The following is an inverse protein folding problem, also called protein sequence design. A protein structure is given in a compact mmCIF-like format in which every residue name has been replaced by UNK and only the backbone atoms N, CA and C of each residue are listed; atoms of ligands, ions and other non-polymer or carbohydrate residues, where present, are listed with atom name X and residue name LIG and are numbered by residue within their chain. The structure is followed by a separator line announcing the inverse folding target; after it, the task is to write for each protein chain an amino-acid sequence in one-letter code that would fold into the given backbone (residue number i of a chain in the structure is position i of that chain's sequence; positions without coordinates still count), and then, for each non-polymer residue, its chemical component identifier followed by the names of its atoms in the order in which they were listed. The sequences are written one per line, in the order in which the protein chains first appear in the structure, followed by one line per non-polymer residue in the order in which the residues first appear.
data_IF_698589101618
#
_entry.id   IF_698589101618
#
_cell.length_a   1.000
_cell.length_b   1.000
_cell.length_c   1.000
_cell.angle_alpha   90.00
_cell.angle_beta   90.00
_cell.angle_gamma   90.00
#
_symmetry.space_group_name_H-M   'P 1'
#
loop_
_entity.id
_entity.type
_entity.pdbx_description
1 polymer ?
#
# COMPACT_ATOMS: atom_id res chain seq x y z
N UNK A 1 16.47 -16.81 22.46
CA UNK A 1 15.60 -17.05 22.55
C UNK A 1 14.72 -16.76 23.78
N UNK A 2 13.72 -15.87 23.74
CA UNK A 2 12.69 -15.51 25.05
C UNK A 2 11.08 -15.54 24.30
N UNK A 3 10.73 -16.74 25.52
CA UNK A 3 8.74 -16.46 25.36
C UNK A 3 8.65 -15.50 25.58
N UNK A 4 7.43 -15.18 25.01
CA UNK A 4 6.28 -13.46 25.60
C UNK A 4 4.99 -14.58 24.82
N UNK A 5 4.53 -14.53 26.15
CA UNK A 5 3.10 -14.46 25.78
C UNK A 5 2.19 -13.42 25.20
N UNK A 6 0.86 -13.75 24.58
CA UNK A 6 0.32 -12.62 24.06
C UNK A 6 -1.13 -13.11 24.05
N UNK A 7 -2.09 -12.34 23.79
CA UNK A 7 -3.36 -12.50 24.09
C UNK A 7 -4.09 -13.27 22.90
N UNK A 8 -5.18 -14.17 22.44
CA UNK A 8 -5.62 -15.23 21.51
C UNK A 8 -5.87 -14.35 20.48
N UNK A 9 -6.71 -13.19 20.48
CA UNK A 9 -7.11 -11.95 19.25
C UNK A 9 -5.83 -11.47 18.56
N UNK A 10 -4.85 -11.56 19.72
CA UNK A 10 -3.07 -10.91 19.32
C UNK A 10 -2.41 -11.99 17.92
N UNK A 11 -2.60 -13.15 18.53
CA UNK A 11 -1.83 -13.84 17.74
C UNK A 11 -2.69 -14.49 16.82
N UNK A 12 -3.90 -14.33 16.35
CA UNK A 12 -4.76 -14.42 15.30
C UNK A 12 -4.59 -13.62 14.43
N UNK A 13 -4.50 -12.31 14.95
CA UNK A 13 -4.17 -11.29 13.94
C UNK A 13 -2.68 -11.06 13.06
N UNK A 14 -1.77 -11.35 14.47
CA UNK A 14 -0.51 -12.10 13.85
C UNK A 14 -0.13 -12.90 12.90
N UNK A 15 -1.02 -14.37 12.89
CA UNK A 15 -0.98 -15.06 12.31
C UNK A 15 -1.69 -14.96 10.43
N UNK A 16 -2.49 -13.88 10.26
CA UNK A 16 -2.82 -13.55 9.47
C UNK A 16 -2.15 -12.07 8.39
N UNK A 17 -0.88 -11.96 9.49
CA UNK A 17 -0.35 -10.63 8.79
C UNK A 17 1.23 -12.02 8.36
N UNK A 18 1.79 -12.71 8.80
CA UNK A 18 1.96 -13.74 8.74
C UNK A 18 2.27 -14.21 7.36
N UNK A 19 3.52 -14.47 6.56
CA UNK A 19 3.38 -15.02 5.21
C UNK A 19 3.97 -16.30 5.04
N UNK A 20 4.06 -16.81 4.13
CA UNK A 20 3.98 -18.09 3.80
C UNK A 20 6.08 -18.44 4.29
N UNK A 21 6.18 -19.13 5.09
CA UNK A 21 8.05 -19.53 5.86
C UNK A 21 8.29 -18.51 6.12
N UNK A 22 7.69 -17.44 6.42
CA UNK A 22 8.25 -16.63 7.20
C UNK A 22 8.39 -16.90 8.59
N UNK A 23 9.25 -16.33 9.90
CA UNK A 23 9.18 -16.83 11.45
C UNK A 23 8.15 -15.72 12.44
N UNK A 24 7.73 -16.04 13.46
CA UNK A 24 7.09 -15.04 14.48
C UNK A 24 8.27 -13.65 14.59
N UNK A 25 9.67 -14.13 14.80
CA UNK A 25 9.93 -12.92 14.65
C UNK A 25 10.97 -12.12 13.72
N UNK A 26 10.49 -12.91 12.97
CA UNK A 26 10.66 -12.34 11.26
C UNK A 26 9.63 -10.93 10.96
N UNK A 27 8.50 -11.39 11.18
CA UNK A 27 7.13 -10.86 11.29
C UNK A 27 7.10 -9.35 12.34
N UNK A 28 7.97 -9.99 13.79
CA UNK A 28 8.24 -8.91 14.44
C UNK A 28 9.19 -7.86 13.65
N UNK A 29 10.65 -8.30 13.80
CA UNK A 29 10.81 -7.49 12.55
C UNK A 29 10.79 -6.69 11.52
N UNK A 30 10.01 -6.91 10.95
CA UNK A 30 9.50 -6.49 9.86
C UNK A 30 8.22 -5.52 10.22
N UNK A 31 7.84 -5.80 11.22
CA UNK A 31 6.11 -4.81 11.48
C UNK A 31 7.40 -3.36 12.25
N UNK A 32 8.58 -3.77 13.15
CA UNK A 32 9.24 -2.64 13.85
C UNK A 32 10.34 -2.00 12.94
N UNK A 33 10.59 -2.75 11.76
CA UNK A 33 11.25 -1.91 10.36
C UNK A 33 10.59 -1.31 10.08
N UNK A 34 9.48 -0.66 10.41
CA UNK A 34 8.93 0.51 9.55
C UNK A 34 10.23 1.53 9.21
N UNK A 35 10.58 0.88 7.70
CA UNK A 35 11.57 2.06 6.80
C UNK A 35 10.52 3.26 6.62
N UNK A 36 11.05 4.29 7.08
CA UNK A 36 10.03 5.68 7.21
C UNK A 36 10.50 5.60 5.36
N UNK A 37 9.38 4.85 4.88
CA UNK A 37 9.24 5.26 3.45
C UNK A 37 8.37 6.62 3.18
N UNK A 38 9.73 7.26 2.98
CA UNK A 38 9.39 8.86 2.75
C UNK A 38 8.83 8.98 1.25
N UNK A 39 7.48 9.38 1.73
CA UNK A 39 6.44 9.88 0.25
C UNK A 39 7.76 10.73 -0.78
N UNK A 40 8.77 11.47 -0.35
CA UNK A 40 10.02 12.19 -1.04
C UNK A 40 10.18 10.84 -2.20
N UNK A 41 10.91 9.56 -1.19
CA UNK A 41 11.44 8.67 -2.30
C UNK A 41 10.70 8.29 -3.47
N UNK A 42 9.40 8.45 -3.69
CA UNK A 42 8.38 8.00 -4.59
C UNK A 42 8.26 9.10 -5.84
N UNK A 43 8.91 10.47 -5.00
CA UNK A 43 8.83 11.80 -6.58
C UNK A 43 9.44 11.48 -7.29
N UNK A 44 8.65 11.86 -8.71
CA UNK A 44 8.70 11.57 -9.62
C UNK A 44 9.10 10.20 -10.28
N UNK A 45 8.99 9.32 -9.81
CA UNK A 45 8.93 7.88 -9.93
C UNK A 45 7.77 7.30 -11.40
N UNK A 46 7.04 8.13 -11.36
CA UNK A 46 5.93 7.95 -12.89
C UNK A 46 5.97 9.13 -13.73
N UNK A 47 7.18 10.37 -13.46
CA UNK A 47 7.22 11.40 -14.37
C UNK A 47 7.22 11.02 -16.22
N UNK A 48 7.92 10.09 -16.44
CA UNK A 48 8.16 9.47 -17.82
C UNK A 48 7.81 7.93 -17.80
N UNK A 49 6.72 7.98 -16.94
CA UNK A 49 5.86 6.57 -17.25
C UNK A 49 4.70 6.54 -18.07
N UNK A 50 4.47 5.29 -19.34
CA UNK A 50 3.34 5.91 -19.92
C UNK A 50 2.25 5.37 -19.40
N UNK A 51 2.02 4.73 -18.22
CA UNK A 51 0.62 4.53 -17.00
C UNK A 51 0.32 6.08 -16.68
N UNK A 52 1.19 7.16 -16.73
CA UNK A 52 0.70 8.63 -16.25
C UNK A 52 0.03 9.28 -17.20
N UNK A 53 0.34 9.28 -19.13
CA UNK A 53 -0.03 9.58 -19.72
C UNK A 53 -1.43 8.83 -20.18
N UNK A 54 -1.78 7.49 -19.68
CA UNK A 54 -3.04 6.68 -19.67
C UNK A 54 -3.96 7.36 -18.96
N UNK A 55 -3.52 7.10 -17.16
CA UNK A 55 -3.95 7.72 -16.73
C UNK A 55 -4.53 9.24 -16.83
N UNK A 56 -3.86 10.17 -17.41
CA UNK A 56 -4.24 11.69 -17.40
C UNK A 56 -5.13 11.56 -18.87
N UNK A 57 -5.28 10.59 -19.55
CA UNK A 57 -6.49 10.26 -21.00
C UNK A 57 -7.62 9.98 -19.78
N UNK A 58 -7.59 8.96 -19.12
CA UNK A 58 -8.49 8.40 -18.51
C UNK A 58 -9.38 9.89 -18.00
N UNK A 59 -8.55 10.32 -17.37
CA UNK A 59 -8.82 11.80 -16.30
C UNK A 59 -9.85 13.10 -17.07
N UNK A 60 -9.21 12.64 -18.27
CA UNK A 60 -9.71 13.73 -19.29
C UNK A 60 -11.08 13.53 -19.67
N UNK A 61 -10.94 12.13 -20.02
CA UNK A 61 -12.25 11.61 -20.61
C UNK A 61 -13.60 11.29 -19.46
N UNK A 62 -13.15 11.18 -18.34
CA UNK A 62 -13.77 11.54 -17.20
C UNK A 62 -14.69 12.96 -17.32
N UNK A 63 -13.86 13.79 -17.27
CA UNK A 63 -14.04 15.08 -16.93
C UNK A 63 -15.02 15.65 -17.80
N UNK A 64 -14.80 15.40 -19.48
CA UNK A 64 -15.86 15.26 -20.50
C UNK A 64 -16.81 14.87 -20.32
N UNK A 65 -16.92 13.63 -19.82
CA UNK A 65 -18.26 12.82 -19.54
C UNK A 65 -19.05 13.77 -18.36
N UNK A 66 -18.24 14.11 -17.71
CA UNK A 66 -19.23 14.63 -16.09
C UNK A 66 -19.59 16.17 -16.14
N UNK A 67 -19.03 16.96 -17.51
CA UNK A 67 -19.25 17.69 -17.63
C UNK A 67 -20.63 18.15 -18.74
N UNK A 68 -20.56 17.32 -19.73
CA UNK A 68 -21.80 16.76 -20.06
C UNK A 68 -23.18 16.52 -19.81
N UNK A 69 -23.43 15.81 -17.98
CA UNK A 69 -24.12 15.43 -17.38
C UNK A 69 -24.98 16.91 -16.86
N UNK A 70 -24.48 17.61 -16.46
CA UNK A 70 -24.73 18.84 -15.85
C UNK A 70 -25.55 20.12 -16.63
N UNK A 71 -25.41 19.70 -18.17
CA UNK A 71 -26.05 20.61 -19.11
C UNK A 71 -27.36 19.75 -19.72
N UNK A 72 -27.74 19.00 -19.39
CA UNK A 72 -28.69 18.23 -19.76
C UNK A 72 -29.82 18.41 -18.71
#
# INVERSE_FOLDING_TARGET
MKTISVRDDIYKRLMKLKKDGESFSDLLERLLSREEVSLRNFFGTLRDSEFLSDLENEVLEFRRKSSLRESS
#
